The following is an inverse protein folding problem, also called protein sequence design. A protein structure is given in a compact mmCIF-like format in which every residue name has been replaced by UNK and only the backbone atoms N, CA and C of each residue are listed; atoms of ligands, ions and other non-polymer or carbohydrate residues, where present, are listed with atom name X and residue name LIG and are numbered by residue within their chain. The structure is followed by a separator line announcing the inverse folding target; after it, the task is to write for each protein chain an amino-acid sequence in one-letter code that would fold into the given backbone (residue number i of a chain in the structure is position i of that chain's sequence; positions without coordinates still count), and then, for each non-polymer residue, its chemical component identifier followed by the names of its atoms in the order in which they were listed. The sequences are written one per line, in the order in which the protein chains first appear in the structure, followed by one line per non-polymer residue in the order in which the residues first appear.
data_IF_785845363863
#
_entry.id   IF_785845363863
#
_cell.length_a   1.000
_cell.length_b   1.000
_cell.length_c   1.000
_cell.angle_alpha   90.00
_cell.angle_beta   90.00
_cell.angle_gamma   90.00
#
_symmetry.space_group_name_H-M   'P 1'
#
loop_
_entity.id
_entity.type
_entity.pdbx_description
1 polymer ?
#
# COMPACT_ATOMS: atom_id res chain seq x y z
N UNK A 1 17.45 4.79 10.96
CA UNK A 1 16.45 5.62 10.61
C UNK A 1 15.41 5.96 11.71
N UNK A 2 15.01 7.26 11.64
CA UNK A 2 14.43 7.53 12.76
C UNK A 2 12.87 7.03 12.99
N UNK A 3 11.98 6.33 13.42
CA UNK A 3 10.80 6.20 13.34
C UNK A 3 9.63 7.04 14.01
N UNK A 4 10.41 8.49 14.19
CA UNK A 4 10.01 9.18 15.37
C UNK A 4 8.96 10.51 14.58
N UNK A 5 7.37 10.08 14.85
CA UNK A 5 6.35 10.98 14.60
C UNK A 5 5.36 11.36 13.51
N UNK A 6 4.57 10.21 13.01
CA UNK A 6 3.32 10.31 12.33
C UNK A 6 2.59 9.67 12.74
N UNK A 7 2.46 9.03 14.43
CA UNK A 7 1.57 8.53 15.00
C UNK A 7 0.70 9.18 15.48
N UNK A 8 -0.65 9.84 15.11
CA UNK A 8 -1.06 9.96 16.11
C UNK A 8 -2.40 9.56 16.61
N UNK A 9 -2.87 9.70 17.38
CA UNK A 9 -3.27 8.20 18.51
C UNK A 9 -5.09 8.45 17.74
N UNK A 10 -5.27 9.13 17.05
CA UNK A 10 -6.08 9.00 15.95
C UNK A 10 -6.28 8.60 14.92
N UNK A 11 -5.08 7.68 14.67
CA UNK A 11 -5.17 6.86 13.64
C UNK A 11 -4.85 5.06 13.59
N UNK A 12 -4.90 5.21 15.38
CA UNK A 12 -4.99 3.54 15.54
C UNK A 12 -7.02 3.60 15.76
N UNK A 13 -7.22 4.47 16.24
CA UNK A 13 -8.94 4.16 16.47
C UNK A 13 -9.56 4.24 15.16
N UNK A 14 -9.16 5.24 13.97
CA UNK A 14 -9.42 4.90 12.73
C UNK A 14 -9.48 3.56 11.98
N UNK A 15 -8.47 3.23 12.43
CA UNK A 15 -7.96 1.64 11.41
C UNK A 15 -9.00 1.20 12.43
N UNK A 16 -8.89 0.58 13.34
CA UNK A 16 -10.06 -0.36 14.10
C UNK A 16 -11.48 0.16 13.77
N UNK A 17 -11.65 1.53 13.93
CA UNK A 17 -13.33 1.52 13.16
C UNK A 17 -13.30 1.11 11.88
N UNK A 18 -12.55 1.29 10.58
CA UNK A 18 -12.74 0.59 9.49
C UNK A 18 -12.53 -0.99 9.88
N UNK A 19 -12.10 -1.46 9.97
CA UNK A 19 -11.66 -3.12 10.00
C UNK A 19 -12.49 -3.36 10.61
N UNK A 20 -13.64 -3.59 11.25
CA UNK A 20 -14.70 -3.53 12.53
C UNK A 20 -15.96 -3.19 11.23
N UNK A 21 -16.32 -1.82 10.84
CA UNK A 21 -17.50 -1.63 10.78
C UNK A 21 -17.79 -2.07 9.18
N UNK A 22 -16.45 -1.74 7.78
CA UNK A 22 -16.38 -2.03 6.49
C UNK A 22 -16.83 -3.42 6.60
N UNK A 23 -16.43 -4.53 6.87
CA UNK A 23 -16.99 -6.03 7.05
C UNK A 23 -18.32 -6.19 7.32
N UNK A 24 -18.36 -5.38 8.45
CA UNK A 24 -20.45 -5.24 8.95
C UNK A 24 -20.87 -4.86 7.91
N UNK A 25 -21.06 -3.68 7.19
CA UNK A 25 -21.85 -2.89 6.83
C UNK A 25 -21.54 -4.15 5.27
N UNK A 26 -20.43 -4.44 4.83
CA UNK A 26 -20.37 -5.41 3.44
C UNK A 26 -21.23 -6.74 3.91
N UNK A 27 -21.24 -7.28 5.00
CA UNK A 27 -22.05 -8.22 4.90
C UNK A 27 -23.62 -7.84 5.27
N UNK A 28 -24.02 -7.17 5.49
CA UNK A 28 -25.27 -6.15 5.56
C UNK A 28 -25.66 -5.76 3.87
N UNK A 29 -24.67 -5.04 3.44
CA UNK A 29 -24.82 -4.88 2.18
C UNK A 29 -25.23 -6.11 1.52
N UNK A 30 -24.49 -6.88 1.50
CA UNK A 30 -24.57 -8.33 0.46
C UNK A 30 -25.80 -8.99 0.90
N UNK A 31 -26.60 -9.21 2.12
CA UNK A 31 -27.41 -9.73 2.38
C UNK A 31 -28.29 -9.08 1.68
N UNK A 32 -29.34 -7.71 1.23
CA UNK A 32 -29.93 -6.93 1.14
C UNK A 32 -30.10 -6.63 0.19
N UNK A 33 -28.80 -6.80 -0.95
CA UNK A 33 -28.29 -7.11 -2.81
C UNK A 33 -28.82 -8.39 -2.90
N UNK A 34 -28.39 -9.29 -2.11
CA UNK A 34 -29.08 -11.36 -2.67
C UNK A 34 -30.38 -10.96 -2.25
N UNK A 35 -31.15 -10.41 -1.13
CA UNK A 35 -32.86 -10.65 -1.12
C UNK A 35 -33.53 -10.15 -2.24
N UNK A 36 -33.03 -8.41 -2.87
CA UNK A 36 -33.49 -7.56 -3.85
C UNK A 36 -33.06 -8.51 -5.41
N UNK A 37 -31.71 -9.39 -5.34
CA UNK A 37 -31.83 -9.79 -6.72
C UNK A 37 -32.26 -10.79 -6.54
N UNK A 38 -32.53 -11.79 -5.96
CA UNK A 38 -33.45 -12.97 -5.49
C UNK A 38 -34.99 -12.44 -5.96
N UNK A 39 -35.22 -11.81 -5.41
CA UNK A 39 -36.84 -10.86 -5.40
C UNK A 39 -36.45 -10.65 -6.99
N UNK A 40 -35.85 -10.02 -7.62
CA UNK A 40 -35.63 -9.99 -9.07
C UNK A 40 -35.55 -11.00 -10.34
N UNK A 41 -35.27 -12.04 -9.75
CA UNK A 41 -34.82 -13.45 -10.43
C UNK A 41 -36.19 -14.33 -10.38
N UNK A 42 -36.94 -14.49 -9.57
CA UNK A 42 -38.08 -14.45 -8.88
C UNK A 42 -39.31 -14.22 -10.15
N UNK A 43 -39.28 -12.89 -9.73
CA UNK A 43 -40.06 -12.16 -10.70
C UNK A 43 -40.25 -11.86 -12.43
N UNK A 44 -38.52 -12.50 -12.67
CA UNK A 44 -38.18 -12.30 -14.44
C UNK A 44 -39.05 -13.19 -14.98
N UNK A 45 -39.73 -12.68 -16.18
CA UNK A 45 -40.22 -13.53 -16.40
C UNK A 45 -41.99 -13.87 -16.07
N UNK A 46 -42.54 -13.65 -14.52
CA UNK A 46 -43.75 -13.18 -14.21
C UNK A 46 -43.87 -11.98 -14.80
N UNK A 47 -45.96 -11.53 -14.56
CA UNK A 47 -46.45 -10.37 -15.02
C UNK A 47 -46.45 -9.83 -13.43
N UNK A 48 -45.57 -10.61 -12.48
CA UNK A 48 -45.82 -9.41 -10.84
C UNK A 48 -44.40 -8.66 -10.97
N UNK A 49 -44.55 -7.85 -9.92
CA UNK A 49 -43.43 -6.36 -9.88
C UNK A 49 -42.59 -7.16 -8.70
N UNK A 50 -41.17 -7.43 -8.90
CA UNK A 50 -40.57 -7.80 -7.45
C UNK A 50 -40.86 -6.71 -6.14
N UNK A 51 -41.55 -7.74 -5.44
CA UNK A 51 -41.26 -6.67 -4.18
C UNK A 51 -40.06 -6.16 -3.35
N UNK A 52 -39.33 -7.06 -3.51
CA UNK A 52 -38.01 -6.45 -2.43
C UNK A 52 -36.63 -6.01 -3.38
N UNK A 53 -37.53 -5.71 -4.65
CA UNK A 53 -35.75 -5.31 -5.54
C UNK A 53 -35.09 -3.71 -4.93
N UNK A 54 -36.27 -3.01 -4.45
CA UNK A 54 -35.37 -1.87 -4.10
C UNK A 54 -34.65 -2.02 -2.78
N UNK A 55 -34.24 -3.22 -2.36
CA UNK A 55 -32.70 -4.08 -1.19
C UNK A 55 -32.19 -4.23 -2.17
N UNK A 56 -31.91 -3.86 -3.60
CA UNK A 56 -30.95 -4.08 -4.56
C UNK A 56 -30.05 -2.25 -4.24
N UNK A 57 -31.26 -1.70 -3.92
CA UNK A 57 -30.52 -0.33 -4.43
C UNK A 57 -30.12 -0.24 -3.24
N UNK A 58 -30.65 -0.52 -2.16
CA UNK A 58 -29.86 -0.43 -0.78
C UNK A 58 -28.22 -1.01 -0.70
N UNK A 59 -28.65 -1.99 -0.76
CA UNK A 59 -27.87 -3.19 -0.84
C UNK A 59 -26.02 -2.44 -1.74
N UNK A 60 -26.62 -2.46 -2.90
CA UNK A 60 -25.35 -1.91 -3.58
C UNK A 60 -24.11 -1.38 -3.08
N UNK A 61 -24.96 0.32 -2.89
CA UNK A 61 -23.91 1.18 -2.38
C UNK A 61 -23.79 0.82 -1.15
N UNK A 62 -24.34 0.03 -0.12
CA UNK A 62 -23.39 -0.61 1.05
C UNK A 62 -22.88 -1.10 0.69
N UNK A 63 -22.54 -2.31 0.02
CA UNK A 63 -21.36 -3.05 -0.59
C UNK A 63 -20.51 -2.34 -1.03
N UNK A 64 -20.71 -1.19 -1.59
CA UNK A 64 -19.46 -0.70 -2.25
C UNK A 64 -18.53 0.22 -0.90
N UNK A 65 -19.03 1.28 -0.22
CA UNK A 65 -19.06 1.21 1.37
C UNK A 65 -18.35 0.69 1.83
N UNK A 66 -18.86 -0.28 2.03
CA UNK A 66 -17.77 -1.38 3.17
C UNK A 66 -17.06 -2.24 2.62
N UNK A 67 -16.86 -2.44 1.01
CA UNK A 67 -15.61 -2.73 0.05
C UNK A 67 -14.73 -1.90 0.67
N UNK A 68 -15.27 -0.54 0.34
CA UNK A 68 -14.05 0.55 0.20
C UNK A 68 -13.55 0.74 1.68
N UNK A 69 -14.00 0.95 2.69
CA UNK A 69 -13.66 1.15 4.18
C UNK A 69 -13.17 0.14 4.42
N UNK A 70 -12.73 -1.50 3.84
CA UNK A 70 -12.21 -2.81 4.12
C UNK A 70 -10.67 -3.10 3.64
N UNK A 71 -11.13 -2.12 2.34
CA UNK A 71 -9.88 -2.05 1.40
C UNK A 71 -9.36 -0.68 2.12
N UNK A 72 -9.73 0.60 3.02
CA UNK A 72 -8.85 1.32 3.58
C UNK A 72 -8.22 0.93 4.83
N UNK A 73 -8.84 0.10 5.83
CA UNK A 73 -8.76 -0.37 6.97
C UNK A 73 -7.51 -1.69 6.94
N UNK A 74 -7.60 -2.39 5.74
CA UNK A 74 -6.12 -3.37 5.56
C UNK A 74 -5.55 -3.28 4.62
N UNK A 75 -5.27 -1.76 4.21
CA UNK A 75 -4.51 -1.53 3.36
C UNK A 75 -3.11 -1.13 4.06
N UNK A 76 -2.88 -0.86 4.66
CA UNK A 76 -1.51 -0.49 5.50
C UNK A 76 -0.90 -1.91 5.95
N UNK A 77 -1.50 -3.73 6.17
CA UNK A 77 -1.29 -5.14 6.22
C UNK A 77 -1.00 -5.09 4.65
N UNK A 78 -1.59 -4.83 3.91
CA UNK A 78 -1.13 -5.36 2.88
C UNK A 78 0.23 -4.81 1.89
N UNK A 79 0.59 -3.37 1.86
CA UNK A 79 1.43 -2.64 1.81
C UNK A 79 2.73 -3.10 2.49
N UNK A 80 2.92 -4.27 3.54
CA UNK A 80 4.07 -4.32 4.88
C UNK A 80 3.89 -5.61 4.31
N UNK A 81 3.05 -6.33 3.89
CA UNK A 81 3.37 -8.22 3.25
C UNK A 81 3.99 -7.90 2.22
N UNK A 82 3.79 -6.38 1.13
CA UNK A 82 4.02 -6.48 -0.34
C UNK A 82 6.08 -5.85 0.16
N UNK A 83 5.71 -5.09 0.62
CA UNK A 83 6.99 -4.75 1.32
C UNK A 83 8.22 -5.94 1.63
N UNK A 84 7.42 -6.61 2.67
CA UNK A 84 8.13 -7.67 3.18
C UNK A 84 9.08 -8.80 2.01
N UNK A 85 7.86 -9.04 0.92
CA UNK A 85 8.08 -9.73 -0.36
C UNK A 85 9.31 -8.72 -1.26
N UNK A 86 9.04 -7.48 -1.69
CA UNK A 86 10.16 -6.82 -2.12
C UNK A 86 11.10 -6.10 -1.99
N UNK A 87 11.05 -6.09 -0.50
CA UNK A 87 12.53 -5.58 0.18
C UNK A 87 13.97 -6.67 -0.27
N UNK A 88 13.78 -7.90 -0.11
CA UNK A 88 14.90 -8.65 -0.25
C UNK A 88 15.14 -8.63 -1.44
N UNK A 89 14.46 -8.72 -2.89
CA UNK A 89 14.51 -8.37 -4.42
C UNK A 89 15.51 -7.37 -4.41
N UNK A 90 14.99 -6.13 -3.89
CA UNK A 90 15.16 -4.86 -3.85
C UNK A 90 17.04 -4.26 -2.97
N UNK A 91 17.07 -5.58 -2.01
CA UNK A 91 18.08 -5.32 -1.84
C UNK A 91 19.39 -6.44 -2.49
N UNK A 92 18.76 -7.53 -2.96
CA UNK A 92 19.90 -7.89 -3.61
C UNK A 92 19.91 -7.49 -5.27
N UNK A 93 19.03 -6.80 -5.88
CA UNK A 93 19.46 -5.77 -6.84
C UNK A 93 20.51 -4.58 -6.30
N UNK A 94 20.27 -4.04 -5.43
CA UNK A 94 20.94 -2.85 -5.03
C UNK A 94 22.12 -3.79 -4.50
N UNK A 95 22.77 -4.96 -4.00
CA UNK A 95 23.99 -5.18 -3.98
C UNK A 95 24.44 -5.71 -4.81
N UNK A 96 24.06 -6.27 -5.95
CA UNK A 96 24.31 -6.96 -7.37
C UNK A 96 25.00 -5.84 -7.90
N UNK A 97 24.17 -4.29 -8.00
CA UNK A 97 24.55 -3.45 -8.38
C UNK A 97 25.90 -2.71 -8.27
N UNK A 98 25.74 -2.98 -6.93
CA UNK A 98 27.00 -2.37 -5.84
C UNK A 98 28.27 -2.81 -5.98
N UNK A 99 28.45 -4.47 -5.98
CA UNK A 99 29.58 -4.88 -6.49
C UNK A 99 29.84 -4.69 -8.00
N UNK A 100 28.78 -4.18 -8.98
CA UNK A 100 29.75 -4.00 -10.42
C UNK A 100 29.77 -2.44 -10.26
N UNK A 101 29.07 -1.82 -10.05
CA UNK A 101 30.11 -0.18 -9.74
C UNK A 101 30.84 -0.51 -8.67
N UNK A 102 31.00 -0.62 -7.71
CA UNK A 102 32.24 -0.64 -6.52
C UNK A 102 33.39 0.32 -7.00
N UNK A 103 34.14 -1.33 -8.33
CA UNK A 103 35.61 -1.06 -8.49
C UNK A 103 35.68 0.89 -9.47
N UNK A 104 34.80 0.54 -9.96
CA UNK A 104 34.58 2.04 -10.44
C UNK A 104 34.31 3.34 -9.37
N UNK A 105 33.49 3.30 -8.60
CA UNK A 105 33.67 4.33 -7.93
C UNK A 105 34.83 4.42 -6.91
N UNK A 106 35.42 3.17 -6.61
CA UNK A 106 36.60 3.08 -5.43
C UNK A 106 37.96 3.67 -6.36
N UNK A 107 37.75 3.80 -7.65
CA UNK A 107 39.25 4.29 -8.50
C UNK A 107 39.06 5.62 -9.13
N UNK A 108 37.47 6.37 -9.16
CA UNK A 108 37.30 7.60 -9.17
C UNK A 108 37.58 8.48 -7.58
N UNK A 109 37.24 7.47 -6.67
CA UNK A 109 38.18 8.44 -4.96
C UNK A 109 39.04 8.08 -4.71
N UNK A 110 39.68 7.42 -5.35
CA UNK A 110 41.38 6.96 -5.23
C UNK A 110 42.02 8.00 -6.07
N UNK A 111 41.73 8.44 -7.45
CA UNK A 111 42.29 9.58 -8.03
C UNK A 111 42.05 10.57 -7.77
N UNK A 112 40.27 11.48 -6.94
CA UNK A 112 40.86 12.52 -6.57
C UNK A 112 41.65 12.31 -5.08
N UNK A 113 41.57 11.23 -4.41
CA UNK A 113 42.53 11.77 -3.38
C UNK A 113 44.21 11.79 -3.78
N UNK A 114 44.45 11.11 -4.18
CA UNK A 114 45.44 11.34 -5.16
C UNK A 114 46.07 12.79 -5.28
N UNK A 115 45.29 13.24 -6.45
CA UNK A 115 45.27 14.63 -6.93
C UNK A 115 45.41 15.76 -5.89
N UNK A 116 44.25 15.51 -4.52
CA UNK A 116 44.50 16.34 -3.43
C UNK A 116 45.76 16.17 -3.01
N UNK A 117 46.43 15.30 -2.40
CA UNK A 117 47.49 15.18 -1.78
C UNK A 117 48.83 15.35 -2.94
N UNK A 118 49.03 15.34 -3.99
CA UNK A 118 50.07 15.95 -4.92
C UNK A 118 49.83 17.27 -4.87
N UNK A 119 48.73 18.00 -4.91
CA UNK A 119 48.59 19.39 -4.95
C UNK A 119 48.75 20.42 -3.15
N UNK A 120 48.80 19.43 -2.31
CA UNK A 120 49.01 19.42 -0.81
C UNK A 120 50.97 19.44 -0.53
N UNK A 121 51.27 18.70 -1.94
CA UNK A 121 52.90 18.39 -1.81
C UNK A 121 53.52 19.27 -2.45
N UNK A 122 52.85 19.97 -3.95
CA UNK A 122 53.15 21.14 -4.69
C UNK A 122 53.26 22.64 -3.61
N UNK A 123 52.11 22.48 -3.28
CA UNK A 123 51.88 23.87 -2.19
C UNK A 123 53.00 23.87 -1.10
N UNK A 124 53.49 22.60 -0.69
CA UNK A 124 54.43 22.65 0.34
C UNK A 124 56.04 23.17 -0.06
N UNK A 125 56.00 22.56 -1.21
CA UNK A 125 57.35 22.49 -2.01
C UNK A 125 57.93 24.06 -2.73
N UNK A 126 56.49 24.67 -2.24
CA UNK A 126 56.72 26.03 -3.35
C UNK A 126 57.17 27.11 -1.83
N UNK A 127 56.67 27.00 -0.71
CA UNK A 127 57.22 27.67 0.75
C UNK A 127 58.54 27.15 1.39
#
# INVERSE_FOLDING_TARGET
MNESRTKSPGHETVRTFLRTVGPLMLLIGLAFTFVGLASFFSAFGTFEQPRYFWCAFVGMPLVVFGVGMSQFGYMGAIYRYIAAETTPVARDAFNDLGEGIGPGVKAVSKAVSEGVMEAQEESRRRN
#
